data_IF_953770882436
#
_entry.id   IF_953770882436
#
_cell.length_a   1.000
_cell.length_b   1.000
_cell.length_c   1.000
_cell.angle_alpha   90.00
_cell.angle_beta   90.00
_cell.angle_gamma   90.00
#
_symmetry.space_group_name_H-M   'P 1'
#
loop_
_entity.id
_entity.type
_entity.pdbx_description
1 polymer ?
#
# COMPACT_ATOMS: atom_id res chain seq x y z
N UNK A 1 28.63 16.73 1.92
CA UNK A 1 27.95 16.67 0.97
C UNK A 1 26.69 16.13 0.91
N UNK A 2 25.26 16.99 1.39
CA UNK A 2 24.00 16.49 1.06
C UNK A 2 23.65 15.86 -0.15
N UNK A 3 23.26 14.47 0.37
CA UNK A 3 22.55 13.54 -0.56
C UNK A 3 21.25 14.46 -1.30
N UNK A 4 21.50 14.75 -2.71
CA UNK A 4 20.46 15.14 -3.44
C UNK A 4 19.73 14.03 -3.40
N UNK A 5 18.28 13.92 -3.18
CA UNK A 5 17.44 13.02 -3.16
C UNK A 5 17.20 12.40 -4.35
N UNK A 6 17.16 11.36 -4.81
CA UNK A 6 17.93 10.38 -6.35
C UNK A 6 16.77 11.06 -7.34
N UNK A 7 15.73 11.65 -6.71
CA UNK A 7 15.00 11.66 -8.03
C UNK A 7 14.63 13.38 -7.80
N UNK A 8 14.93 14.27 -6.68
CA UNK A 8 14.73 15.70 -6.67
C UNK A 8 13.41 16.19 -6.27
N UNK A 9 12.36 15.30 -5.55
CA UNK A 9 11.32 15.11 -4.89
C UNK A 9 11.37 15.93 -3.53
N UNK A 10 11.07 16.95 -3.15
CA UNK A 10 10.95 17.47 -2.16
C UNK A 10 9.62 16.89 -1.05
N UNK A 11 9.93 16.69 -0.04
CA UNK A 11 9.34 15.98 1.12
C UNK A 11 8.31 17.17 1.91
N UNK A 12 7.24 16.99 1.64
CA UNK A 12 6.55 18.46 3.10
C UNK A 12 5.43 17.88 3.61
N UNK A 13 5.38 18.77 4.47
CA UNK A 13 4.35 18.19 5.71
C UNK A 13 2.73 18.91 5.92
N UNK A 14 1.73 18.34 5.31
CA UNK A 14 0.32 18.78 5.47
C UNK A 14 -0.17 18.85 6.71
N UNK A 15 -0.62 19.35 7.35
CA UNK A 15 -1.74 18.58 8.31
C UNK A 15 -0.91 17.88 9.31
N UNK A 16 0.35 17.53 9.52
CA UNK A 16 1.21 17.13 10.32
C UNK A 16 1.52 15.60 9.63
N UNK A 17 1.16 15.15 8.72
CA UNK A 17 1.37 14.65 7.64
C UNK A 17 2.54 14.89 6.42
N UNK A 18 3.34 13.27 6.77
CA UNK A 18 4.55 13.78 6.17
C UNK A 18 4.05 12.98 4.23
N UNK A 19 4.38 13.81 3.35
CA UNK A 19 4.67 13.15 1.89
C UNK A 19 5.54 12.98 1.14
N UNK A 20 6.12 12.19 0.54
CA UNK A 20 7.03 11.96 0.12
C UNK A 20 7.30 13.04 -1.37
N UNK A 21 5.81 14.05 -2.13
CA UNK A 21 6.24 14.63 -3.08
C UNK A 21 5.47 15.73 -2.78
N UNK A 22 5.39 16.88 -3.68
CA UNK A 22 4.50 17.99 -3.37
C UNK A 22 3.02 17.59 -4.21
N UNK A 23 3.17 16.58 -5.30
CA UNK A 23 2.26 16.24 -6.17
C UNK A 23 1.19 14.93 -4.98
N UNK A 24 1.42 14.77 -4.67
CA UNK A 24 1.05 13.92 -3.06
C UNK A 24 0.14 14.58 -2.16
N UNK A 25 0.97 15.51 -1.88
CA UNK A 25 0.51 16.77 -0.83
C UNK A 25 -0.84 17.67 -1.40
N UNK A 26 -0.50 17.57 -2.52
CA UNK A 26 -1.76 18.74 -3.36
C UNK A 26 -2.82 17.83 -3.73
N UNK A 27 -2.86 16.26 -4.35
CA UNK A 27 -3.60 15.69 -4.32
C UNK A 27 -4.47 15.38 -3.07
N UNK A 28 -3.67 15.29 -1.69
CA UNK A 28 -4.31 15.07 -0.60
C UNK A 28 -5.20 15.96 0.14
N UNK A 29 -4.47 17.84 -0.66
CA UNK A 29 -5.37 18.78 0.28
C UNK A 29 -6.71 18.76 -1.02
N UNK A 30 -6.64 18.16 -2.08
CA UNK A 30 -7.65 18.34 -3.09
C UNK A 30 -9.21 16.91 -2.85
N UNK A 31 -8.44 16.18 -2.00
CA UNK A 31 -9.22 15.31 -1.55
C UNK A 31 -9.91 15.09 -0.22
N UNK A 32 -9.39 15.85 0.55
CA UNK A 32 -10.10 16.49 1.66
C UNK A 32 -11.09 17.38 1.51
N UNK A 33 -10.61 18.33 0.24
CA UNK A 33 -12.35 19.40 -0.10
C UNK A 33 -13.17 18.30 -0.89
N UNK A 34 -12.96 17.40 -1.23
CA UNK A 34 -13.97 16.83 -1.40
C UNK A 34 -15.06 15.79 -0.62
N UNK A 35 -13.95 15.36 0.76
CA UNK A 35 -14.63 14.92 1.52
C UNK A 35 -15.45 15.76 2.72
N UNK A 36 -14.85 16.77 2.60
CA UNK A 36 -15.60 18.23 3.25
C UNK A 36 -17.35 18.32 2.48
N UNK A 37 -17.00 18.10 1.39
CA UNK A 37 -18.23 18.40 0.34
C UNK A 37 -18.58 17.13 0.23
N UNK A 38 -18.97 16.01 0.69
CA UNK A 38 -19.64 14.58 1.10
C UNK A 38 -19.35 14.15 -0.08
N UNK A 39 -18.39 14.23 -1.23
CA UNK A 39 -18.31 13.97 -2.48
C UNK A 39 -17.41 12.32 -2.63
N UNK A 40 -16.47 12.43 -1.19
CA UNK A 40 -16.16 11.21 -1.26
C UNK A 40 -15.97 10.97 0.33
N UNK A 41 -15.84 9.65 0.94
CA UNK A 41 -15.98 9.06 2.17
C UNK A 41 -14.72 8.25 2.58
N UNK A 42 -14.74 8.02 4.02
CA UNK A 42 -13.84 7.12 4.50
C UNK A 42 -12.26 7.33 4.03
N UNK A 43 -11.92 8.48 3.53
CA UNK A 43 -10.32 9.16 2.49
C UNK A 43 -9.55 8.09 4.21
N UNK A 44 -8.36 7.18 3.63
CA UNK A 44 -7.35 6.45 4.23
C UNK A 44 -6.39 7.25 3.47
N UNK A 45 -5.07 7.36 3.85
CA UNK A 45 -3.92 7.28 3.91
C UNK A 45 -2.58 5.83 3.57
N UNK A 46 -1.67 5.48 2.91
CA UNK A 46 -0.99 4.73 2.87
C UNK A 46 -1.27 3.45 2.93
N UNK A 47 -2.49 2.78 2.99
CA UNK A 47 -3.14 2.05 2.61
C UNK A 47 -2.36 0.54 2.27
N UNK A 48 -2.46 -0.76 2.93
CA UNK A 48 -1.10 -1.68 2.72
C UNK A 48 -2.28 -2.71 2.19
N UNK A 49 -1.96 -3.33 0.72
CA UNK A 49 -2.43 -3.96 0.04
C UNK A 49 -1.53 -5.38 0.53
N UNK A 50 -1.38 -6.73 0.31
CA UNK A 50 -0.87 -7.82 0.14
C UNK A 50 -1.25 -8.24 -0.90
N UNK A 51 -0.13 -8.28 -1.77
CA UNK A 51 0.56 -9.24 -3.33
C UNK A 51 0.39 -10.28 -3.22
N UNK A 52 1.26 -10.68 -2.33
CA UNK A 52 1.98 -12.16 -2.60
C UNK A 52 2.34 -12.69 -0.99
N UNK A 53 1.59 -13.61 -0.32
CA UNK A 53 2.06 -13.95 0.87
C UNK A 53 3.74 -14.86 1.46
N UNK A 54 3.93 -14.21 2.44
CA UNK A 54 4.99 -14.38 2.34
C UNK A 54 5.29 -16.27 2.59
N UNK A 55 6.44 -16.65 1.83
CA UNK A 55 7.14 -18.41 2.05
C UNK A 55 7.92 -18.80 2.87
N UNK A 56 7.43 -19.75 3.13
CA UNK A 56 7.72 -20.29 4.76
C UNK A 56 8.48 -21.79 4.23
N UNK A 57 9.70 -22.13 4.92
CA UNK A 57 10.38 -23.38 4.35
C UNK A 57 9.54 -24.58 5.06
N UNK A 58 9.23 -25.56 4.25
CA UNK A 58 8.54 -26.93 4.78
C UNK A 58 9.22 -27.22 5.93
N UNK A 59 8.36 -27.86 7.10
CA UNK A 59 8.53 -28.83 8.45
C UNK A 59 7.36 -29.41 8.78
N UNK A 60 8.18 -30.58 9.00
CA UNK A 60 6.87 -31.69 9.96
C UNK A 60 7.06 -31.47 11.19
N UNK A 61 8.06 -30.32 11.60
CA UNK A 61 7.79 -30.24 13.31
C UNK A 61 6.58 -29.79 13.72
N UNK A 62 5.85 -30.27 14.99
CA UNK A 62 4.82 -29.74 15.90
C UNK A 62 5.40 -28.83 17.35
N UNK A 63 4.69 -28.28 17.80
CA UNK A 63 4.90 -27.90 19.52
C UNK A 63 4.60 -29.21 20.23
N UNK A 64 6.00 -29.26 20.97
CA UNK A 64 6.19 -30.26 22.31
C UNK A 64 5.44 -30.02 23.12
N UNK A 65 4.95 -29.10 23.39
CA UNK A 65 4.71 -28.10 24.90
C UNK A 65 4.03 -27.04 24.22
N UNK A 66 3.51 -26.48 25.83
CA UNK A 66 2.37 -25.08 25.94
C UNK A 66 1.08 -25.30 25.35
N UNK A 67 0.12 -24.58 25.17
CA UNK A 67 -1.11 -24.31 24.48
C UNK A 67 -1.21 -25.00 23.15
N UNK A 68 -0.36 -24.61 22.52
CA UNK A 68 -0.38 -25.38 20.31
C UNK A 68 0.29 -26.84 20.21
N UNK A 69 0.67 -27.47 21.67
CA UNK A 69 0.75 -28.50 21.41
C UNK A 69 0.01 -29.75 21.02
N UNK A 70 0.85 -30.38 20.24
CA UNK A 70 1.08 -30.79 18.87
C UNK A 70 0.25 -30.43 17.18
N UNK A 71 -0.13 -29.24 17.87
CA UNK A 71 -0.14 -28.21 16.50
C UNK A 71 0.82 -28.04 15.37
N UNK A 72 0.96 -28.11 13.94
CA UNK A 72 1.90 -27.75 13.34
C UNK A 72 2.89 -26.61 13.22
N UNK A 73 3.78 -26.59 13.42
CA UNK A 73 4.46 -25.49 13.21
C UNK A 73 4.93 -25.04 11.82
N UNK A 74 4.89 -23.52 12.32
CA UNK A 74 5.37 -22.96 10.32
C UNK A 74 6.58 -22.97 10.80
N UNK A 75 7.25 -23.27 9.34
CA UNK A 75 8.60 -23.26 8.99
C UNK A 75 9.60 -22.06 9.05
N UNK A 76 10.61 -21.91 8.67
CA UNK A 76 11.50 -20.74 8.77
C UNK A 76 10.99 -19.87 7.36
N UNK A 77 10.83 -18.30 7.47
CA UNK A 77 10.28 -17.44 6.78
C UNK A 77 11.68 -17.40 5.31
N UNK A 78 11.46 -17.81 4.06
CA UNK A 78 12.45 -17.79 3.18
C UNK A 78 11.95 -16.92 2.46
N UNK A 79 10.38 -16.51 2.04
CA UNK A 79 10.63 -15.04 1.51
C UNK A 79 9.48 -14.26 2.28
N UNK A 80 9.67 -12.83 2.40
CA UNK A 80 8.60 -11.91 3.03
C UNK A 80 7.66 -11.27 1.78
N UNK A 81 6.07 -11.41 2.46
CA UNK A 81 5.41 -10.58 1.52
C UNK A 81 5.39 -9.82 1.00
N UNK A 82 4.74 -9.75 -0.75
CA UNK A 82 5.23 -8.83 -1.31
C UNK A 82 3.57 -7.99 -0.74
N UNK A 83 3.86 -6.50 -0.56
CA UNK A 83 2.95 -5.39 -0.29
C UNK A 83 2.90 -4.29 -1.60
N UNK A 84 1.65 -4.06 -1.80
CA UNK A 84 1.99 -2.68 -2.69
C UNK A 84 1.05 -1.72 -1.40
N UNK A 85 1.76 -0.40 -1.28
CA UNK A 85 1.25 0.66 -0.67
C UNK A 85 0.63 1.33 -1.33
N UNK A 86 -0.66 1.68 -1.38
CA UNK A 86 -1.50 2.94 -2.25
C UNK A 86 -1.70 4.02 -1.56
N UNK A 87 -1.44 5.45 -2.15
CA UNK A 87 -1.22 6.63 -1.13
C UNK A 87 -2.80 7.23 -0.71
N UNK A 88 -3.45 6.29 -1.43
CA UNK A 88 -4.66 7.36 -1.21
C UNK A 88 -6.07 6.13 -1.36
N UNK A 89 -7.02 5.69 -0.27
CA UNK A 89 -8.02 4.79 -0.78
C UNK A 89 -9.05 5.87 0.32
N UNK A 90 -10.14 6.08 -0.32
CA UNK A 90 -11.23 6.32 -0.19
C UNK A 90 -12.78 5.54 -0.98
N UNK A 91 -14.15 6.08 -0.84
CA UNK A 91 -15.24 5.70 -1.38
C UNK A 91 -15.79 6.80 -1.78
N UNK A 92 -16.35 7.00 -3.07
CA UNK A 92 -16.55 7.43 -4.16
C UNK A 92 -17.89 6.46 -4.57
N UNK A 93 -19.14 7.14 -4.77
CA UNK A 93 -20.56 6.86 -5.69
C UNK A 93 -20.48 5.17 -5.02
N UNK A 94 -20.43 4.43 -4.23
CA UNK A 94 -20.47 3.72 -3.65
C UNK A 94 -19.46 2.25 -4.09
N UNK A 95 -18.09 2.80 -4.71
CA UNK A 95 -17.44 2.07 -5.01
C UNK A 95 -15.57 2.43 -4.19
N UNK A 96 -15.16 1.91 -4.38
CA UNK A 96 -13.97 1.70 -3.19
C UNK A 96 -12.67 2.33 -4.22
N UNK A 97 -11.98 3.33 -4.39
CA UNK A 97 -11.46 4.08 -5.34
C UNK A 97 -10.24 3.89 -4.53
N UNK A 98 -9.01 3.55 -5.09
CA UNK A 98 -7.06 2.76 -4.73
C UNK A 98 -6.80 3.83 -5.99
N UNK A 99 -6.23 5.29 -5.09
CA UNK A 99 -5.95 5.99 -5.88
C UNK A 99 -4.16 6.30 -5.74
N UNK A 100 -3.40 6.64 -6.39
CA UNK A 100 -2.12 6.33 -6.60
C UNK A 100 -1.49 7.57 -7.20
N UNK A 101 -0.21 8.65 -6.94
CA UNK A 101 0.27 9.70 -7.11
C UNK A 101 1.59 9.35 -7.89
N UNK A 102 1.96 8.85 -9.19
CA UNK A 102 3.10 8.59 -9.71
C UNK A 102 3.66 10.24 -10.34
N UNK A 103 5.08 10.35 -10.33
CA UNK A 103 5.93 10.72 -11.19
C UNK A 103 6.80 9.68 -12.05
N UNK A 104 7.66 9.27 -11.83
CA UNK A 104 8.67 8.04 -11.92
C UNK A 104 8.07 6.31 -11.75
N UNK A 105 7.89 6.28 -13.29
CA UNK A 105 7.42 4.51 -12.97
C UNK A 105 8.73 3.52 -12.56
N UNK A 106 8.74 3.06 -12.21
CA UNK A 106 10.04 2.09 -11.24
C UNK A 106 10.00 0.71 -12.10
N UNK A 107 10.40 -0.01 -12.31
CA UNK A 107 10.33 -1.28 -12.67
C UNK A 107 9.31 -2.41 -11.27
N UNK A 108 10.21 -2.48 -10.28
CA UNK A 108 9.56 -2.64 -8.90
C UNK A 108 8.14 -1.91 -8.93
N UNK A 109 7.27 -0.74 -8.96
CA UNK A 109 6.27 -0.47 -8.81
C UNK A 109 5.21 -1.15 -10.50
N UNK A 110 5.99 -1.12 -11.56
CA UNK A 110 5.34 -1.76 -12.72
C UNK A 110 4.80 -2.99 -12.10
N UNK A 111 5.67 -3.84 -11.78
CA UNK A 111 5.51 -5.05 -11.16
C UNK A 111 4.87 -5.09 -10.34
N UNK A 112 4.31 -4.10 -9.52
CA UNK A 112 3.63 -4.61 -8.08
C UNK A 112 2.32 -4.15 -8.15
N UNK A 113 2.23 -2.77 -9.38
CA UNK A 113 0.99 -2.50 -10.18
C UNK A 113 -0.08 -3.35 -10.77
N UNK A 114 0.90 -4.51 -11.26
CA UNK A 114 0.42 -5.57 -12.18
C UNK A 114 -0.28 -6.66 -11.57
N UNK A 115 0.36 -6.77 -10.05
CA UNK A 115 -0.15 -7.35 -9.39
C UNK A 115 -0.96 -7.34 -8.73
N UNK A 116 -1.31 -6.16 -8.28
CA UNK A 116 -2.57 -5.63 -7.40
C UNK A 116 -3.43 -5.69 -8.27
N UNK A 117 -3.44 -5.35 -9.90
CA UNK A 117 -4.53 -5.31 -10.60
C UNK A 117 -4.96 -6.37 -11.09
N UNK A 118 -4.46 -7.59 -11.12
CA UNK A 118 -4.84 -8.93 -11.29
C UNK A 118 -5.38 -9.47 -10.21
N UNK A 119 -4.67 -9.36 -9.15
CA UNK A 119 -5.43 -9.76 -7.42
C UNK A 119 -7.14 -9.08 -7.11
N UNK A 120 -6.69 -7.65 -7.21
CA UNK A 120 -7.78 -6.82 -6.37
C UNK A 120 -9.10 -6.19 -7.65
N UNK A 121 -8.34 -6.16 -9.25
CA UNK A 121 -9.04 -5.21 -9.66
C UNK A 121 -10.13 -5.11 -10.31
N UNK A 122 -10.93 -6.44 -9.73
CA UNK A 122 -12.84 -6.50 -9.83
C UNK A 122 -13.23 -6.23 -8.30
N UNK A 123 -12.37 -6.01 -7.45
CA UNK A 123 -12.84 -5.13 -6.35
C UNK A 123 -12.64 -3.55 -6.09
N UNK A 124 -11.45 -2.90 -6.44
CA UNK A 124 -11.10 -1.84 -6.37
C UNK A 124 -11.26 -0.79 -7.68
N UNK A 125 -11.44 0.40 -7.55
CA UNK A 125 -11.01 0.68 -8.56
C UNK A 125 -9.57 1.95 -8.91
N UNK A 126 -8.97 0.96 -9.46
CA UNK A 126 -7.44 1.36 -9.15
C UNK A 126 -6.85 2.91 -10.55
N UNK A 127 -7.06 3.85 -9.73
CA UNK A 127 -6.43 5.22 -10.27
C UNK A 127 -5.32 5.86 -10.25
N UNK A 128 -4.88 6.19 -11.17
CA UNK A 128 -3.17 6.56 -11.38
C UNK A 128 -3.09 8.22 -11.24
N UNK A 129 -2.68 8.91 -10.75
CA UNK A 129 -2.87 10.33 -11.23
C UNK A 129 -1.17 10.62 -11.48
#
# INVERSE_FOLDING_TARGET
MVSRNKYGAVKITVDGIRFDSRKEARRYTELKLLLRAGQITDLRLQVRFELLPAQYAHTDATYTRGARKGQPKRGRCIEQAVVYVADFVYTENGRTVVEDTKGLRTKDYIIKRKLFRYRYGAEYDFREI
#
